data_IF_766095924734
#
_entry.id   IF_766095924734
#
_cell.length_a   1.000
_cell.length_b   1.000
_cell.length_c   1.000
_cell.angle_alpha   90.00
_cell.angle_beta   90.00
_cell.angle_gamma   90.00
#
_symmetry.space_group_name_H-M   'P 1'
#
loop_
_entity.id
_entity.type
_entity.pdbx_description
1 polymer ?
#
# COMPACT_ATOMS: atom_id res chain seq x y z
N UNK A 1 -21.99 77.64 -0.16
CA UNK A 1 -23.67 76.57 -0.61
C UNK A 1 -22.80 75.56 -2.48
N UNK A 2 -22.82 74.47 -2.31
CA UNK A 2 -22.39 73.75 -3.41
C UNK A 2 -21.48 73.03 -2.58
N UNK A 3 -20.77 71.72 -3.19
CA UNK A 3 -21.79 70.50 -2.71
C UNK A 3 -20.53 69.12 -2.98
N UNK A 4 -20.85 68.48 -1.96
CA UNK A 4 -20.31 67.36 -2.22
C UNK A 4 -19.68 66.27 -2.88
N UNK A 5 -18.72 65.75 -3.61
CA UNK A 5 -19.11 64.32 -4.16
C UNK A 5 -17.62 63.82 -3.79
N UNK A 6 -17.86 62.88 -2.46
CA UNK A 6 -16.97 62.17 -2.41
C UNK A 6 -16.59 60.58 -3.00
N UNK A 7 -15.74 60.81 -3.85
CA UNK A 7 -15.76 59.26 -4.63
C UNK A 7 -15.32 58.21 -3.86
N UNK A 8 -15.90 57.54 -3.28
CA UNK A 8 -15.53 56.36 -2.66
C UNK A 8 -15.57 55.40 -3.86
N UNK A 9 -13.92 55.01 -3.96
CA UNK A 9 -13.97 53.85 -4.64
C UNK A 9 -13.91 52.42 -3.74
N UNK A 10 -15.04 52.23 -3.49
CA UNK A 10 -15.44 50.73 -3.26
C UNK A 10 -14.49 49.74 -4.21
N UNK A 11 -13.31 49.57 -4.04
CA UNK A 11 -12.89 48.68 -4.43
C UNK A 11 -13.70 47.33 -3.98
N UNK A 12 -14.59 46.87 -4.51
CA UNK A 12 -14.79 44.89 -4.43
C UNK A 12 -13.33 44.57 -4.54
N UNK A 13 -12.60 43.75 -3.56
CA UNK A 13 -11.91 43.02 -3.84
C UNK A 13 -13.05 41.59 -4.00
N UNK A 14 -12.62 41.47 -5.62
CA UNK A 14 -14.07 40.09 -6.31
C UNK A 14 -12.25 39.21 -5.50
N UNK A 15 -12.48 38.63 -4.33
CA UNK A 15 -12.14 37.58 -3.67
C UNK A 15 -12.44 36.47 -4.74
N UNK A 16 -11.66 36.52 -5.54
CA UNK A 16 -11.57 35.35 -6.31
C UNK A 16 -11.50 33.66 -5.58
N UNK A 17 -13.42 33.24 -5.61
CA UNK A 17 -13.49 32.14 -4.90
C UNK A 17 -11.90 31.18 -5.78
N UNK A 18 -11.21 30.55 -5.06
CA UNK A 18 -10.65 29.84 -5.40
C UNK A 18 -10.99 29.04 -5.96
N UNK A 19 -10.93 28.45 -7.53
CA UNK A 19 -11.46 27.25 -7.91
C UNK A 19 -10.36 26.22 -7.73
N UNK A 20 -11.14 25.92 -6.90
CA UNK A 20 -10.29 24.26 -6.14
C UNK A 20 -11.97 23.44 -6.90
N UNK A 21 -11.47 22.47 -7.84
CA UNK A 21 -11.81 21.20 -7.79
C UNK A 21 -12.49 20.87 -8.99
N UNK A 22 -12.82 21.18 -10.45
CA UNK A 22 -13.15 21.40 -11.47
C UNK A 22 -12.19 20.52 -12.16
N UNK A 23 -11.81 18.96 -11.69
CA UNK A 23 -11.20 18.13 -13.06
C UNK A 23 -11.93 17.90 -13.85
N UNK A 24 -12.07 18.62 -15.42
CA UNK A 24 -12.43 19.02 -16.42
C UNK A 24 -12.74 17.16 -17.04
N UNK A 25 -11.98 16.55 -16.73
CA UNK A 25 -11.88 15.27 -17.80
C UNK A 25 -11.73 13.83 -16.45
N UNK A 26 -12.55 13.99 -15.73
CA UNK A 26 -13.26 13.17 -14.62
C UNK A 26 -13.47 11.78 -15.12
N UNK A 27 -13.02 10.47 -15.15
CA UNK A 27 -13.73 9.30 -15.66
C UNK A 27 -14.60 8.94 -15.40
N UNK A 28 -15.38 8.67 -16.63
CA UNK A 28 -17.07 7.95 -16.40
C UNK A 28 -17.29 6.70 -15.45
N UNK A 29 -18.30 6.64 -14.59
CA UNK A 29 -18.29 5.46 -13.69
C UNK A 29 -19.14 4.51 -14.90
N UNK A 30 -18.11 3.19 -14.90
CA UNK A 30 -18.85 2.53 -15.76
C UNK A 30 -20.02 1.76 -14.86
N UNK A 31 -20.65 0.67 -15.54
CA UNK A 31 -21.60 -0.40 -14.76
C UNK A 31 -20.63 -1.18 -13.65
N UNK A 32 -20.91 -1.14 -12.61
CA UNK A 32 -20.27 -1.56 -11.63
C UNK A 32 -20.71 -3.21 -11.21
N UNK A 33 -19.37 -3.88 -11.44
CA UNK A 33 -19.49 -5.14 -11.31
C UNK A 33 -19.84 -5.70 -9.58
N UNK A 34 -20.98 -6.47 -9.64
CA UNK A 34 -21.74 -6.80 -7.95
C UNK A 34 -20.84 -7.04 -7.22
N UNK A 35 -19.98 -7.93 -7.52
CA UNK A 35 -18.70 -8.10 -6.42
C UNK A 35 -18.18 -7.18 -5.94
N UNK A 36 -17.85 -5.75 -6.47
CA UNK A 36 -17.46 -4.76 -5.82
C UNK A 36 -18.22 -4.21 -3.99
N UNK A 37 -19.75 -4.67 -4.60
CA UNK A 37 -20.73 -4.12 -3.41
C UNK A 37 -20.89 -5.02 -2.11
N UNK A 38 -20.03 -6.40 -2.23
CA UNK A 38 -19.75 -6.92 -1.11
C UNK A 38 -18.40 -7.05 -0.33
N UNK A 39 -17.13 -5.89 -0.68
CA UNK A 39 -16.26 -5.55 -0.09
C UNK A 39 -16.63 -5.15 1.15
N UNK A 40 -15.70 -4.98 2.19
CA UNK A 40 -15.59 -3.52 3.49
C UNK A 40 -14.44 -3.01 3.63
N UNK A 41 -14.30 -1.95 4.65
CA UNK A 41 -13.32 -1.69 4.66
C UNK A 41 -12.36 -2.65 5.86
N UNK A 42 -10.97 -2.64 5.20
CA UNK A 42 -10.39 -3.41 5.92
C UNK A 42 -9.54 -3.29 7.25
N UNK A 43 -9.18 -3.98 7.89
CA UNK A 43 -8.80 -4.01 9.39
C UNK A 43 -7.64 -2.67 9.59
N UNK A 44 -6.48 -2.52 8.34
CA UNK A 44 -5.53 -1.73 8.56
C UNK A 44 -6.16 -0.23 8.10
N UNK A 45 -7.46 -0.15 6.79
CA UNK A 45 -8.19 0.94 7.18
C UNK A 45 -8.87 1.36 8.89
N UNK A 46 -9.68 0.88 9.25
CA UNK A 46 -10.87 0.68 10.26
C UNK A 46 -9.16 1.03 11.47
N UNK A 47 -8.16 0.26 11.61
CA UNK A 47 -7.12 0.38 12.73
C UNK A 47 -6.29 1.87 12.15
N UNK A 48 -6.49 2.56 10.92
CA UNK A 48 -5.76 3.92 10.58
C UNK A 48 -7.45 4.81 11.04
N UNK A 49 -8.32 4.89 10.82
CA UNK A 49 -9.22 5.65 11.30
C UNK A 49 -10.50 4.87 11.72
N UNK A 50 -10.63 4.73 12.60
CA UNK A 50 -12.32 3.76 12.99
C UNK A 50 -13.50 4.38 12.51
N UNK A 51 -13.67 5.79 12.17
CA UNK A 51 -14.39 6.29 12.09
C UNK A 51 -14.68 6.73 11.09
N UNK A 52 -13.67 6.24 10.02
CA UNK A 52 -14.07 6.21 8.12
C UNK A 52 -15.56 6.09 7.29
N UNK A 53 -15.63 4.30 8.05
CA UNK A 53 -17.03 3.90 7.54
C UNK A 53 -18.00 4.94 8.42
N UNK A 54 -18.18 5.50 9.25
CA UNK A 54 -19.04 6.17 9.52
C UNK A 54 -19.40 7.74 8.87
N UNK A 55 -17.95 8.08 8.80
CA UNK A 55 -18.03 9.53 7.61
C UNK A 55 -17.90 9.85 6.40
N UNK A 56 -18.02 7.97 5.43
CA UNK A 56 -18.19 8.12 4.28
C UNK A 56 -18.19 6.28 3.94
N UNK A 57 -19.77 5.92 4.13
CA UNK A 57 -20.03 4.96 4.06
C UNK A 57 -20.40 3.89 2.78
N UNK A 58 -19.66 2.52 2.59
CA UNK A 58 -19.21 1.95 1.70
C UNK A 58 -20.90 1.71 0.77
N UNK A 59 -20.58 2.22 -0.58
CA UNK A 59 -21.92 2.20 -1.74
C UNK A 59 -22.37 0.54 -1.64
N UNK A 60 -23.29 0.38 -1.99
CA UNK A 60 -24.25 -0.84 -2.04
C UNK A 60 -25.05 -0.88 -3.47
N UNK A 61 -25.16 -0.08 -3.84
CA UNK A 61 -25.77 0.25 -5.21
C UNK A 61 -24.87 0.88 -6.40
N UNK A 62 -25.25 0.60 -7.10
CA UNK A 62 -24.75 1.70 -9.14
C UNK A 62 -24.99 3.06 -8.37
N UNK A 63 -26.29 3.63 -7.95
CA UNK A 63 -26.68 4.45 -7.51
C UNK A 63 -26.12 5.31 -7.08
N UNK A 64 -25.99 4.62 -5.73
CA UNK A 64 -24.96 4.96 -4.33
C UNK A 64 -23.69 5.18 -4.88
N UNK A 65 -22.93 4.89 -5.82
CA UNK A 65 -21.81 4.81 -6.53
C UNK A 65 -21.70 6.27 -6.59
N UNK A 66 -23.15 6.37 -7.78
CA UNK A 66 -22.96 7.50 -8.80
C UNK A 66 -23.44 8.78 -7.91
N UNK A 67 -23.97 8.93 -6.80
CA UNK A 67 -24.02 10.19 -5.34
C UNK A 67 -22.68 10.38 -5.01
N UNK A 68 -21.75 9.05 -4.76
CA UNK A 68 -20.49 9.81 -4.07
C UNK A 68 -19.82 9.74 -4.95
N UNK A 69 -19.89 9.67 -6.03
CA UNK A 69 -18.80 9.86 -7.44
C UNK A 69 -18.81 11.60 -7.27
N UNK A 70 -20.56 12.16 -7.50
CA UNK A 70 -20.70 13.27 -7.52
C UNK A 70 -20.22 14.19 -6.38
N UNK A 71 -20.04 13.37 -5.22
CA UNK A 71 -20.20 14.25 -3.82
C UNK A 71 -18.53 14.43 -3.88
N UNK A 72 -17.72 13.23 -4.38
CA UNK A 72 -16.25 13.09 -3.93
C UNK A 72 -15.83 14.43 -4.96
N UNK A 73 -16.16 14.58 -6.03
CA UNK A 73 -15.80 16.02 -7.39
C UNK A 73 -15.81 16.90 -6.90
N UNK A 74 -17.61 17.28 -6.19
CA UNK A 74 -17.56 18.58 -5.64
C UNK A 74 -16.41 19.48 -3.77
N UNK A 75 -16.07 19.81 -4.68
CA UNK A 75 -14.86 20.14 -3.80
C UNK A 75 -13.87 19.34 -2.69
N UNK A 76 -13.35 19.69 -1.81
CA UNK A 76 -11.97 18.82 -1.31
C UNK A 76 -12.41 17.68 -0.33
N UNK A 77 -13.48 16.23 -0.53
CA UNK A 77 -13.57 15.52 -0.19
C UNK A 77 -13.02 14.28 -0.06
N UNK A 78 -11.85 14.28 0.91
CA UNK A 78 -11.10 13.78 1.10
C UNK A 78 -11.33 12.09 1.03
N UNK A 79 -11.85 12.10 2.48
CA UNK A 79 -12.66 10.77 2.56
C UNK A 79 -13.41 9.78 1.48
N UNK A 80 -14.34 10.97 0.58
CA UNK A 80 -14.92 10.00 -0.28
C UNK A 80 -13.98 10.11 -1.23
N UNK A 81 -13.26 10.68 -1.78
CA UNK A 81 -12.25 10.22 -2.57
C UNK A 81 -11.54 9.16 -2.53
N UNK A 82 -10.97 9.20 -1.24
CA UNK A 82 -10.44 7.99 -0.82
C UNK A 82 -11.48 6.33 -0.93
N UNK A 83 -12.39 6.67 -0.40
CA UNK A 83 -13.60 5.26 -0.66
C UNK A 83 -13.42 4.92 -2.35
N UNK A 84 -13.56 5.95 -3.01
CA UNK A 84 -14.14 5.48 -4.58
C UNK A 84 -12.98 5.13 -5.12
N UNK A 85 -11.14 5.18 -4.96
CA UNK A 85 -9.90 5.00 -4.88
C UNK A 85 -10.07 3.57 -4.55
N UNK A 86 -10.87 2.96 -2.90
CA UNK A 86 -10.53 2.05 -2.60
C UNK A 86 -11.48 0.75 -3.28
N UNK A 87 -12.81 1.51 -3.42
CA UNK A 87 -14.06 1.09 -4.28
C UNK A 87 -13.24 0.38 -5.68
N UNK A 88 -12.83 0.83 -6.27
CA UNK A 88 -12.41 0.80 -8.07
C UNK A 88 -11.20 0.05 -8.10
N UNK A 89 -10.42 0.21 -6.77
CA UNK A 89 -8.52 -0.62 -6.70
C UNK A 89 -9.22 -2.21 -7.08
N UNK A 90 -9.68 -2.76 -6.76
CA UNK A 90 -10.29 -4.12 -7.27
C UNK A 90 -9.93 -4.76 -8.60
N UNK A 91 -10.03 -3.24 -9.55
CA UNK A 91 -10.31 -3.39 -11.12
C UNK A 91 -8.53 -3.49 -10.92
N UNK A 92 -7.86 -2.86 -10.66
CA UNK A 92 -6.37 -3.14 -10.94
C UNK A 92 -5.78 -4.48 -10.25
N UNK A 93 -6.22 -4.82 -9.46
CA UNK A 93 -5.94 -5.84 -8.93
C UNK A 93 -6.03 -7.26 -9.95
N UNK A 94 -7.32 -6.98 -10.16
CA UNK A 94 -7.46 -8.30 -11.10
C UNK A 94 -7.45 -8.02 -12.89
N UNK A 95 -6.55 -6.63 -12.88
CA UNK A 95 -5.75 -6.60 -14.50
C UNK A 95 -4.55 -7.45 -14.21
N UNK A 96 -3.96 -8.02 -12.98
CA UNK A 96 -2.82 -9.74 -13.20
C UNK A 96 -3.77 -10.69 -12.93
N UNK A 97 -4.85 -10.80 -13.52
CA UNK A 97 -5.30 -11.96 -13.64
C UNK A 97 -5.10 -12.05 -15.34
N UNK A 98 -4.94 -13.78 -15.77
CA UNK A 98 -4.57 -13.91 -17.26
C UNK A 98 -6.28 -14.40 -17.94
N UNK A 99 -7.45 -14.23 -17.00
CA UNK A 99 -8.52 -14.59 -17.26
C UNK A 99 -9.37 -13.27 -17.35
N UNK A 100 -8.54 -12.33 -17.29
CA UNK A 100 -9.72 -10.68 -16.71
C UNK A 100 -9.52 -10.07 -17.43
N UNK A 101 -9.60 -9.73 -18.55
CA UNK A 101 -8.91 -8.51 -19.28
C UNK A 101 -10.20 -7.99 -19.83
N UNK A 102 -11.09 -7.33 -19.17
CA UNK A 102 -12.39 -7.26 -19.24
C UNK A 102 -11.83 -5.59 -19.80
N UNK A 103 -12.55 -4.96 -20.64
CA UNK A 103 -12.63 -3.75 -20.67
C UNK A 103 -12.84 -2.65 -19.15
N UNK A 104 -14.04 -2.90 -18.73
CA UNK A 104 -15.24 -2.92 -17.24
C UNK A 104 -13.32 -2.56 -16.29
N UNK A 105 -12.81 -4.11 -16.18
CA UNK A 105 -11.60 -3.74 -15.32
C UNK A 105 -10.64 -2.97 -15.44
N UNK A 106 -10.03 -2.61 -16.65
CA UNK A 106 -9.79 -1.05 -16.95
C UNK A 106 -9.89 0.32 -16.45
N UNK A 107 -11.23 0.19 -16.79
CA UNK A 107 -11.92 1.62 -16.24
C UNK A 107 -12.04 1.72 -15.24
N UNK A 108 -12.34 0.95 -13.82
CA UNK A 108 -12.56 0.67 -12.81
C UNK A 108 -10.87 1.23 -12.02
N UNK A 109 -9.64 0.42 -12.98
CA UNK A 109 -8.55 0.97 -12.28
C UNK A 109 -7.83 2.35 -12.67
N UNK A 110 -8.57 2.77 -13.78
CA UNK A 110 -8.58 4.49 -14.32
C UNK A 110 -8.81 5.23 -13.09
N UNK A 111 -10.16 4.84 -12.73
CA UNK A 111 -10.78 5.52 -11.77
C UNK A 111 -10.50 5.49 -10.39
N UNK A 112 -9.69 3.99 -10.06
CA UNK A 112 -8.85 3.90 -8.76
C UNK A 112 -7.89 4.58 -8.89
N UNK A 113 -6.67 5.02 -9.67
CA UNK A 113 -5.95 6.09 -9.59
C UNK A 113 -6.40 7.48 -9.65
N UNK A 114 -7.01 7.78 -10.69
CA UNK A 114 -7.70 9.37 -10.61
C UNK A 114 -7.92 9.49 -9.15
N UNK A 115 -8.84 8.89 -8.56
CA UNK A 115 -9.35 9.01 -7.08
C UNK A 115 -8.21 8.78 -5.91
N UNK A 116 -6.99 8.21 -6.35
CA UNK A 116 -6.11 8.17 -5.49
C UNK A 116 -5.16 9.30 -5.43
N UNK A 117 -4.92 9.76 -6.71
CA UNK A 117 -4.52 11.15 -6.67
C UNK A 117 -5.11 12.01 -6.27
N UNK A 118 -6.00 12.33 -6.62
CA UNK A 118 -6.83 13.77 -5.89
C UNK A 118 -7.10 13.37 -4.37
N UNK A 119 -7.13 12.60 -3.98
CA UNK A 119 -6.46 12.13 -2.25
C UNK A 119 -4.92 12.85 -1.51
N UNK A 120 -4.14 12.44 -2.52
CA UNK A 120 -2.99 13.26 -2.22
C UNK A 120 -2.37 14.64 -2.72
N UNK A 121 -3.64 15.08 -3.65
CA UNK A 121 -3.54 16.42 -4.29
C UNK A 121 -4.58 17.18 -3.20
N UNK A 122 -5.38 16.71 -2.32
CA UNK A 122 -6.30 17.47 -1.20
C UNK A 122 -5.34 17.00 -0.13
N UNK A 123 -4.42 16.22 0.60
CA UNK A 123 -3.75 15.88 1.32
C UNK A 123 -2.70 14.83 1.34
N UNK A 124 -1.51 15.86 1.01
CA UNK A 124 -0.27 14.56 0.48
C UNK A 124 0.22 13.82 1.60
N UNK A 125 -0.17 14.54 3.12
CA UNK A 125 0.14 12.86 4.19
C UNK A 125 -1.27 12.59 4.54
N UNK A 126 -2.00 12.27 3.69
CA UNK A 126 -2.56 10.91 4.20
C UNK A 126 -2.12 9.50 3.51
N UNK A 127 -2.04 9.02 4.97
CA UNK A 127 -1.16 7.65 5.38
C UNK A 127 -1.90 6.65 4.32
N UNK A 128 -2.97 6.63 4.14
CA UNK A 128 -3.65 5.12 3.62
C UNK A 128 -3.16 5.42 1.65
N UNK A 129 -3.47 6.38 1.41
CA UNK A 129 -2.92 7.00 0.21
C UNK A 129 -1.56 6.80 -0.31
N UNK A 130 -0.64 6.94 0.77
CA UNK A 130 0.40 7.03 0.69
C UNK A 130 0.86 5.34 0.55
N UNK A 131 0.50 4.53 1.47
CA UNK A 131 0.80 3.20 1.31
C UNK A 131 -0.07 2.08 0.57
N UNK A 132 -0.66 2.85 0.04
CA UNK A 132 -1.41 2.37 -1.19
C UNK A 132 -0.68 2.88 -2.73
N UNK A 133 -0.24 3.94 -2.51
CA UNK A 133 0.34 4.76 -3.62
C UNK A 133 2.11 3.42 -3.63
N UNK A 134 3.01 3.35 -2.51
CA UNK A 134 4.33 2.48 -2.20
C UNK A 134 3.63 1.30 -2.67
N UNK A 135 2.21 0.85 -2.42
CA UNK A 135 2.06 -0.43 -3.19
C UNK A 135 1.73 -0.89 -4.63
N UNK A 136 1.75 0.39 -5.30
CA UNK A 136 1.31 0.11 -6.59
C UNK A 136 2.71 0.27 -7.41
N UNK A 137 3.80 0.80 -6.69
CA UNK A 137 4.71 1.30 -7.54
C UNK A 137 5.73 -0.31 -6.88
N UNK A 138 5.17 -1.18 -5.84
CA UNK A 138 6.07 -2.00 -5.68
C UNK A 138 5.32 -3.58 -6.37
N UNK A 139 4.49 -3.21 -7.06
CA UNK A 139 3.50 -4.24 -8.21
C UNK A 139 3.63 -4.06 -9.69
N UNK A 140 3.76 -2.69 -9.77
CA UNK A 140 3.44 -2.12 -10.97
C UNK A 140 1.86 -2.17 -11.42
N UNK A 141 1.12 -2.10 -10.11
CA UNK A 141 -0.83 -2.20 -10.22
C UNK A 141 -1.16 -0.90 -10.89
N UNK A 142 -1.92 -0.92 -11.99
CA UNK A 142 -2.55 0.52 -12.46
C UNK A 142 -1.71 1.36 -12.87
N UNK A 143 -1.03 0.81 -14.25
CA UNK A 143 -0.66 1.78 -15.06
C UNK A 143 0.95 2.17 -14.94
N UNK A 144 1.36 1.96 -14.58
CA UNK A 144 3.27 2.23 -13.98
C UNK A 144 3.87 0.76 -14.36
N UNK A 145 4.83 0.96 -14.89
CA UNK A 145 6.15 -0.17 -14.27
C UNK A 145 6.32 0.29 -12.94
N UNK A 146 6.44 -1.45 -11.99
CA UNK A 146 7.39 -1.70 -11.07
C UNK A 146 8.74 -0.86 -10.57
N UNK A 147 8.22 -0.06 -9.45
CA UNK A 147 9.73 0.62 -8.96
C UNK A 147 9.94 0.77 -7.42
N UNK A 148 10.62 -0.07 -6.79
CA UNK A 148 10.84 -0.32 -5.74
C UNK A 148 11.64 1.29 -5.37
N UNK A 149 12.26 1.80 -5.63
CA UNK A 149 13.35 3.07 -5.04
C UNK A 149 11.84 3.94 -4.76
N UNK A 150 10.35 4.05 -5.64
CA UNK A 150 9.58 5.29 -5.39
C UNK A 150 8.65 4.58 -4.15
N UNK A 151 8.61 3.25 -3.99
CA UNK A 151 7.79 2.08 -3.33
C UNK A 151 8.20 2.68 -1.92
N UNK A 152 9.43 2.11 -1.50
CA UNK A 152 10.61 2.60 -0.53
C UNK A 152 10.23 3.82 -0.08
N UNK A 153 10.42 4.60 -1.17
CA UNK A 153 10.02 6.48 -0.58
C UNK A 153 8.52 6.59 -0.15
N UNK A 154 8.03 6.11 -0.55
CA UNK A 154 6.63 6.20 -0.59
C UNK A 154 5.69 5.65 0.95
N UNK A 155 6.22 3.86 1.15
CA UNK A 155 6.36 3.74 2.24
C UNK A 155 7.03 4.42 3.68
N UNK A 156 8.32 5.00 3.28
CA UNK A 156 8.35 6.06 4.30
C UNK A 156 8.23 6.93 4.58
N UNK A 157 7.27 7.75 3.94
CA UNK A 157 6.46 8.52 4.03
C UNK A 157 5.55 8.32 5.16
N UNK A 158 4.54 7.35 4.21
CA UNK A 158 4.05 6.31 4.96
C UNK A 158 4.26 6.40 6.71
N UNK A 159 5.35 5.68 6.48
CA UNK A 159 5.31 5.50 8.00
C UNK A 159 6.16 6.56 8.97
N UNK A 160 6.25 7.25 8.67
CA UNK A 160 6.87 8.59 9.66
C UNK A 160 5.49 9.66 9.81
N UNK A 161 4.72 8.94 9.65
CA UNK A 161 3.49 9.84 9.57
C UNK A 161 2.87 9.66 11.15
N UNK A 162 3.79 8.80 11.78
CA UNK A 162 3.42 8.93 13.53
C UNK A 162 1.66 7.67 13.67
N UNK A 163 1.65 7.24 14.82
CA UNK A 163 0.52 6.57 15.03
C UNK A 163 0.06 4.99 14.64
N UNK A 164 -0.70 4.57 14.90
CA UNK A 164 -1.47 3.25 14.22
C UNK A 164 -1.39 3.24 12.86
N UNK A 165 -0.83 4.57 12.34
CA UNK A 165 -0.52 4.32 10.32
C UNK A 165 0.69 3.78 10.23
N UNK A 166 1.34 3.01 11.24
CA UNK A 166 3.52 2.39 10.97
C UNK A 166 3.07 0.96 10.49
N UNK A 167 2.06 0.56 10.92
CA UNK A 167 2.74 -1.04 10.56
C UNK A 167 2.70 -1.62 9.06
N UNK A 168 1.54 -1.48 8.60
CA UNK A 168 1.79 -2.25 7.14
C UNK A 168 2.60 -1.50 6.51
N UNK A 169 3.13 -0.12 6.19
CA UNK A 169 4.11 0.62 5.56
C UNK A 169 5.68 0.00 6.61
N UNK A 170 5.68 0.33 7.49
CA UNK A 170 6.89 -0.85 8.55
C UNK A 170 7.22 -2.38 8.19
N UNK A 171 5.98 -2.70 7.86
CA UNK A 171 5.65 -4.84 7.60
C UNK A 171 6.72 -4.60 5.98
N UNK A 172 5.74 -3.54 4.90
CA UNK A 172 6.50 -3.69 3.58
C UNK A 172 8.37 -3.56 3.61
N UNK A 173 8.55 -2.42 4.21
CA UNK A 173 9.95 -1.97 4.53
C UNK A 173 10.37 -3.44 5.38
N UNK A 174 10.07 -3.75 6.67
CA UNK A 174 10.62 -5.34 6.92
C UNK A 174 11.19 -5.81 5.83
N UNK A 175 10.08 -6.43 5.13
CA UNK A 175 9.92 -7.08 4.06
C UNK A 175 10.80 -6.96 3.02
N UNK A 176 10.99 -5.85 2.54
CA UNK A 176 11.83 -5.56 1.32
C UNK A 176 13.21 -5.34 2.01
N UNK A 177 14.16 -5.12 3.21
CA UNK A 177 15.38 -4.93 3.72
C UNK A 177 15.63 -6.59 3.39
N UNK A 178 14.75 -7.20 4.73
CA UNK A 178 14.95 -8.34 4.75
C UNK A 178 15.36 -9.67 3.82
N UNK A 179 14.33 -9.42 2.66
CA UNK A 179 15.13 -10.28 1.76
C UNK A 179 15.38 -9.62 0.56
N UNK A 180 15.71 -8.44 0.25
CA UNK A 180 16.22 -7.57 -1.03
C UNK A 180 15.25 -7.96 -2.39
N UNK A 181 14.08 -7.55 -1.74
CA UNK A 181 12.61 -7.48 -3.19
C UNK A 181 13.21 -6.47 -3.96
N UNK A 182 13.12 -6.45 -5.32
CA UNK A 182 13.04 -5.72 -6.47
C UNK A 182 14.86 -5.20 -6.72
N UNK A 183 15.45 -5.70 -6.70
CA UNK A 183 16.70 -5.66 -6.86
C UNK A 183 17.45 -4.75 -5.91
N UNK A 184 17.17 -4.37 -4.54
CA UNK A 184 17.26 -3.77 -3.18
C UNK A 184 18.25 -4.94 -2.73
N UNK A 185 19.17 -4.46 -2.30
CA UNK A 185 20.60 -5.52 -1.49
C UNK A 185 19.64 -5.54 -0.19
N UNK A 186 20.11 -6.93 1.02
CA UNK A 186 19.49 -7.03 1.66
C UNK A 186 20.58 -6.26 2.94
N UNK A 187 19.35 -5.47 4.09
CA UNK A 187 19.57 -4.56 4.56
C UNK A 187 19.30 -5.20 5.94
N UNK A 188 19.52 -6.37 6.95
CA UNK A 188 19.69 -6.77 7.90
C UNK A 188 19.36 -5.71 9.57
N UNK A 189 20.06 -4.70 9.34
CA UNK A 189 19.83 -3.43 10.23
C UNK A 189 18.86 -2.81 9.80
N UNK A 190 18.55 -2.30 8.58
CA UNK A 190 17.02 -1.76 8.76
C UNK A 190 15.47 -2.42 8.34
N UNK A 191 15.77 -3.94 8.35
CA UNK A 191 14.89 -4.44 8.52
C UNK A 191 14.45 -5.00 10.21
N UNK A 192 15.79 -5.22 10.40
CA UNK A 192 15.60 -5.20 12.27
C UNK A 192 15.16 -4.13 13.06
N UNK A 193 15.57 -2.87 12.33
CA UNK A 193 15.00 -1.54 12.94
C UNK A 193 12.83 -0.98 13.28
N UNK A 194 12.77 -1.84 11.63
CA UNK A 194 11.45 -1.65 11.23
C UNK A 194 10.40 -3.05 12.19
N UNK A 195 11.46 -3.95 12.47
CA UNK A 195 10.78 -5.23 13.09
C UNK A 195 10.55 -4.99 14.84
N UNK A 196 11.57 -4.01 15.06
CA UNK A 196 11.51 -3.84 16.64
C UNK A 196 10.56 -2.53 16.45
N UNK A 197 9.87 -2.08 15.48
CA UNK A 197 8.92 -0.96 15.87
C UNK A 197 7.81 -1.74 16.05
N UNK A 198 7.85 -2.64 14.86
CA UNK A 198 6.57 -3.47 14.71
C UNK A 198 6.57 -4.51 15.99
N UNK A 199 7.21 -4.96 16.69
CA UNK A 199 7.41 -5.70 17.38
C UNK A 199 6.64 -5.00 18.62
N UNK A 200 7.07 -3.59 19.03
CA UNK A 200 6.53 -2.87 20.36
C UNK A 200 4.81 -2.57 19.91
N UNK A 201 4.72 -2.47 19.17
CA UNK A 201 3.22 -2.45 19.17
C UNK A 201 2.37 -3.29 19.19
N UNK A 202 2.93 -4.39 18.83
CA UNK A 202 2.03 -5.79 19.16
C UNK A 202 3.07 -6.90 19.88
N UNK A 203 3.55 -6.66 20.99
CA UNK A 203 4.69 -7.36 21.66
C UNK A 203 4.60 -9.04 21.78
N UNK A 204 3.58 -9.73 21.46
CA UNK A 204 2.85 -11.09 21.36
C UNK A 204 2.48 -11.00 19.92
N UNK A 205 2.48 -10.37 19.30
CA UNK A 205 1.91 -10.79 17.80
C UNK A 205 3.12 -11.02 16.36
N UNK A 206 2.92 -11.62 15.35
CA UNK A 206 3.95 -12.01 15.01
C UNK A 206 5.22 -11.46 14.90
N UNK A 207 5.16 -10.34 14.48
CA UNK A 207 7.33 -9.42 14.59
C UNK A 207 7.69 -9.19 15.51
N UNK A 208 6.82 -9.91 16.80
CA UNK A 208 7.42 -9.85 18.32
C UNK A 208 8.15 -11.05 17.94
N UNK A 209 7.50 -12.43 17.48
CA UNK A 209 8.36 -13.96 17.47
C UNK A 209 9.49 -13.62 16.43
N UNK A 210 9.13 -12.72 15.50
CA UNK A 210 9.88 -12.74 14.49
C UNK A 210 11.66 -12.15 14.49
N UNK A 211 11.31 -10.91 15.64
CA UNK A 211 12.37 -10.33 16.56
C UNK A 211 13.21 -11.09 17.39
N UNK A 212 12.40 -11.82 18.70
CA UNK A 212 13.01 -13.03 18.98
C UNK A 212 13.77 -13.90 18.39
N UNK A 213 13.53 -14.18 16.97
CA UNK A 213 14.18 -15.17 16.40
C UNK A 213 15.23 -14.62 14.96
N UNK A 214 15.31 -13.33 15.55
CA UNK A 214 15.75 -12.37 14.17
C UNK A 214 16.94 -13.21 13.69
N UNK A 215 17.91 -13.94 14.18
CA UNK A 215 19.32 -14.21 14.15
C UNK A 215 19.04 -15.60 12.72
N UNK A 216 18.17 -16.17 13.54
CA UNK A 216 17.46 -17.49 12.59
C UNK A 216 17.14 -17.06 11.62
N UNK A 217 16.16 -16.56 11.31
CA UNK A 217 15.89 -15.67 10.24
C UNK A 217 17.17 -14.99 9.27
N UNK A 218 17.44 -14.33 9.64
CA UNK A 218 18.78 -13.58 8.88
C UNK A 218 19.70 -15.01 8.10
N UNK A 219 19.95 -15.86 9.25
CA UNK A 219 20.89 -16.99 8.30
C UNK A 219 20.04 -17.54 7.36
N UNK A 220 18.78 -18.27 7.67
CA UNK A 220 17.34 -19.01 6.82
C UNK A 220 17.84 -18.46 5.71
N UNK A 221 17.73 -16.64 5.34
CA UNK A 221 17.44 -15.75 4.28
C UNK A 221 19.18 -15.99 3.81
N UNK A 222 19.98 -16.14 4.20
CA UNK A 222 21.34 -16.19 3.63
C UNK A 222 21.29 -17.33 2.81
N UNK A 223 21.28 -18.45 3.52
CA UNK A 223 20.85 -19.71 2.61
C UNK A 223 19.92 -19.54 1.30
N UNK A 224 18.71 -18.85 1.12
CA UNK A 224 17.87 -19.08 0.43
C UNK A 224 18.91 -18.08 -0.42
N UNK A 225 19.12 -17.14 -0.57
CA UNK A 225 20.15 -16.08 -1.53
C UNK A 225 20.75 -16.94 -2.09
N UNK A 226 21.58 -17.38 -1.46
CA UNK A 226 22.50 -19.02 -2.19
C UNK A 226 22.06 -19.84 -3.03
N UNK A 227 20.73 -20.29 -2.69
CA UNK A 227 20.03 -21.11 -3.66
C UNK A 227 19.71 -20.04 -4.96
N UNK A 228 18.86 -18.61 -4.72
CA UNK A 228 18.71 -18.16 -5.85
C UNK A 228 20.13 -17.68 -6.86
N UNK A 229 20.45 -17.30 -6.31
CA UNK A 229 22.30 -17.48 -7.04
C UNK A 229 22.30 -18.65 -7.69
N UNK A 230 22.38 -20.01 -7.08
CA UNK A 230 22.63 -21.00 -8.23
C UNK A 230 21.55 -20.90 -9.18
N UNK A 231 20.41 -20.97 -8.81
CA UNK A 231 19.40 -21.31 -10.00
C UNK A 231 19.44 -20.23 -10.72
N UNK A 232 20.31 -18.97 -10.81
CA UNK A 232 20.34 -17.85 -12.01
C UNK A 232 21.57 -18.18 -12.57
N UNK A 233 22.25 -19.46 -12.64
CA UNK A 233 23.59 -20.01 -12.86
C UNK A 233 23.14 -20.70 -14.77
N UNK A 234 21.81 -21.33 -14.02
CA UNK A 234 21.00 -21.49 -15.39
C UNK A 234 19.50 -21.81 -15.17
N UNK A 235 19.08 -20.86 -15.37
CA UNK A 235 17.42 -20.96 -15.12
C UNK A 235 16.33 -21.76 -15.71
N UNK A 236 16.87 -22.27 -17.50
CA UNK A 236 15.84 -22.33 -17.76
C UNK A 236 16.18 -24.39 -17.82
N UNK A 237 17.50 -24.72 -17.51
CA UNK A 237 17.61 -26.18 -16.98
C UNK A 237 16.58 -26.60 -15.97
N UNK A 238 15.56 -27.03 -15.75
CA UNK A 238 14.95 -28.18 -14.51
C UNK A 238 15.59 -28.59 -13.96
N UNK A 239 16.45 -29.34 -14.46
CA UNK A 239 17.26 -30.25 -12.90
C UNK A 239 18.50 -29.96 -12.34
N UNK A 240 18.86 -28.37 -13.22
CA UNK A 240 19.58 -27.33 -11.91
C UNK A 240 18.98 -26.87 -11.33
N UNK A 241 17.74 -26.36 -11.92
CA UNK A 241 16.87 -25.53 -10.72
C UNK A 241 17.03 -26.82 -9.49
N UNK A 242 16.07 -27.87 -9.66
CA UNK A 242 15.83 -28.61 -9.16
C UNK A 242 16.78 -29.14 -7.67
N UNK A 243 18.21 -29.11 -8.13
CA UNK A 243 19.34 -29.32 -7.31
C UNK A 243 19.80 -28.35 -6.54
N UNK A 244 19.57 -27.14 -7.13
CA UNK A 244 19.88 -25.89 -6.13
C UNK A 244 18.57 -25.71 -4.97
N UNK A 245 17.42 -26.53 -5.50
CA UNK A 245 16.29 -26.21 -4.67
C UNK A 245 16.71 -27.52 -3.11
N UNK A 246 17.11 -28.28 -3.48
CA UNK A 246 17.43 -29.65 -3.20
C UNK A 246 18.39 -29.17 -1.89
N UNK A 247 19.60 -28.34 -2.76
CA UNK A 247 20.47 -28.27 -2.06
C UNK A 247 19.89 -27.24 -0.72
N UNK A 248 19.55 -26.24 -1.01
CA UNK A 248 18.77 -25.21 0.06
C UNK A 248 17.79 -25.89 1.30
N UNK A 249 17.00 -27.24 0.42
CA UNK A 249 16.29 -27.49 1.94
C UNK A 249 17.41 -28.11 2.51
N UNK A 250 18.49 -29.02 2.68
CA UNK A 250 19.32 -29.96 2.87
C UNK A 250 20.18 -28.71 3.68
N UNK A 251 20.45 -27.49 3.22
CA UNK A 251 21.47 -26.51 4.12
C UNK A 251 19.59 -26.18 5.55
N UNK A 252 19.34 -25.68 4.93
CA UNK A 252 18.16 -25.70 5.96
C UNK A 252 17.70 -26.21 6.88
N UNK A 253 17.33 -27.65 6.50
CA UNK A 253 17.39 -28.85 7.54
C UNK A 253 18.40 -28.93 8.63
N UNK A 254 19.60 -28.80 7.72
CA UNK A 254 21.28 -28.99 8.82
C UNK A 254 21.03 -28.07 9.95
N UNK A 255 21.12 -26.57 9.06
CA UNK A 255 20.99 -25.75 10.34
C UNK A 255 19.69 -26.23 11.36
N UNK A 256 18.85 -26.24 10.77
CA UNK A 256 17.60 -26.18 11.83
C UNK A 256 17.88 -27.61 12.67
N UNK A 257 18.17 -28.14 12.51
CA UNK A 257 18.78 -29.66 13.38
C UNK A 257 19.68 -29.36 14.22
N UNK A 258 20.79 -28.59 13.99
CA UNK A 258 21.72 -27.94 14.71
C UNK A 258 21.31 -27.42 15.61
N UNK A 259 20.21 -26.17 15.42
CA UNK A 259 19.80 -25.28 16.58
C UNK A 259 18.25 -25.86 17.00
N UNK A 260 17.85 -26.92 16.79
CA UNK A 260 16.46 -27.57 17.30
C UNK A 260 16.72 -27.34 19.14
N UNK A 261 17.77 -27.39 19.82
CA UNK A 261 17.78 -27.79 21.10
C UNK A 261 17.29 -25.96 21.35
N UNK A 262 18.00 -24.66 20.60
CA UNK A 262 17.63 -23.40 21.13
C UNK A 262 16.21 -23.14 21.13
N UNK A 263 15.43 -23.75 20.06
CA UNK A 263 14.01 -23.43 19.48
C UNK A 263 12.68 -23.97 20.50
N UNK A 264 13.27 -25.16 21.14
CA UNK A 264 12.22 -25.51 21.97
C UNK A 264 12.35 -24.97 23.66
N UNK A 265 13.36 -24.38 23.80
CA UNK A 265 13.80 -23.18 24.75
C UNK A 265 12.88 -21.89 24.46
N UNK A 266 12.87 -21.34 23.00
CA UNK A 266 12.30 -20.47 22.70
C UNK A 266 11.17 -19.93 22.98
N UNK A 267 10.57 -21.43 22.48
CA UNK A 267 8.83 -21.74 22.14
C UNK A 267 7.65 -21.99 23.62
N UNK A 268 8.96 -22.92 24.79
CA UNK A 268 8.51 -22.37 26.23
C UNK A 268 8.59 -21.78 26.78
N UNK A 269 9.24 -20.42 26.41
CA UNK A 269 8.96 -19.25 26.74
C UNK A 269 8.18 -18.06 25.96
N UNK A 270 7.62 -18.77 25.17
CA UNK A 270 6.89 -17.50 24.54
C UNK A 270 5.41 -17.69 24.68
#
# INVERSE_FOLDING_TARGET
MKSVLLFIVTGALMMSTPTWGENTDAPTVPTVRDRLFNLDYTETELRYDPDLPKRTPRPKTQQQVIDLYHKALAGNHEDDNYLLFKFFRVGCTDMNSPHFYAETVKEECTLANFFLNRVLNINPNNGLALLATGSSYQHGDGSGEENMQKAISYYEKAYRLHGNRILTAGGNLYGIYMHGHGGVPNDFNKAKYYLEQLAKDNPRGQYAYYLKNFDTYVDIVKISNEGDRCKQQDPNNKAWVSKCIDEVEEKIEAYLKKYRGTQKEIDANA
#
